data_IF_346486308749
#
_entry.id   IF_346486308749
#
_cell.length_a   1.000
_cell.length_b   1.000
_cell.length_c   1.000
_cell.angle_alpha   90.00
_cell.angle_beta   90.00
_cell.angle_gamma   90.00
#
_symmetry.space_group_name_H-M   'P 1'
#
loop_
_entity.id
_entity.type
_entity.pdbx_description
1 polymer ?
#
# COMPACT_ATOMS: atom_id res chain seq x y z
N UNK A 1 2.64 18.67 9.98
CA UNK A 1 2.76 19.71 8.55
C UNK A 1 2.59 18.99 7.60
N UNK A 2 2.32 19.06 6.48
CA UNK A 2 2.49 18.48 5.39
C UNK A 2 3.78 18.10 5.02
N UNK A 3 3.87 16.84 4.38
CA UNK A 3 5.47 16.80 4.00
C UNK A 3 5.04 16.42 2.66
N UNK A 4 4.40 17.31 1.86
CA UNK A 4 3.59 17.14 0.73
C UNK A 4 5.03 17.22 -0.36
N UNK A 5 5.63 17.08 -1.32
CA UNK A 5 6.34 17.94 -2.41
C UNK A 5 5.86 18.71 -2.90
N UNK A 6 6.32 19.81 -3.35
CA UNK A 6 5.85 21.14 -3.94
C UNK A 6 5.49 21.16 -5.60
N UNK A 7 6.02 19.77 -6.09
CA UNK A 7 6.07 19.72 -7.42
C UNK A 7 5.33 18.24 -7.45
N UNK A 8 4.80 17.91 -9.04
CA UNK A 8 3.87 17.11 -9.19
C UNK A 8 4.97 15.56 -8.78
N UNK A 9 3.95 14.71 -8.37
CA UNK A 9 4.61 13.36 -7.62
C UNK A 9 5.68 12.37 -8.89
N UNK A 10 6.60 12.72 -8.29
CA UNK A 10 7.73 11.85 -9.22
C UNK A 10 7.09 10.42 -8.94
N UNK A 11 7.59 9.86 -10.36
CA UNK A 11 6.65 8.66 -11.01
C UNK A 11 8.47 7.64 -11.33
N UNK A 12 8.28 6.23 -11.19
CA UNK A 12 8.63 5.08 -11.92
C UNK A 12 8.28 3.93 -11.83
N UNK A 13 8.43 3.83 -13.14
CA UNK A 13 7.62 2.20 -13.95
C UNK A 13 8.63 1.13 -13.82
N UNK A 14 8.48 0.35 -13.30
CA UNK A 14 9.05 -0.61 -13.23
C UNK A 14 8.28 -2.16 -13.94
N UNK A 15 9.07 -3.46 -14.05
CA UNK A 15 8.19 -4.43 -14.61
C UNK A 15 8.56 -5.90 -14.01
N UNK A 16 7.53 -5.96 -13.79
CA UNK A 16 7.30 -7.59 -12.67
C UNK A 16 6.91 -8.54 -14.09
N UNK A 17 8.18 -9.53 -14.36
CA UNK A 17 7.74 -10.84 -15.19
C UNK A 17 7.08 -11.86 -14.54
N UNK A 18 6.83 -12.19 -13.25
CA UNK A 18 6.54 -13.19 -12.19
C UNK A 18 6.28 -12.48 -10.66
N UNK A 19 5.67 -13.67 -10.08
CA UNK A 19 5.74 -13.19 -8.78
C UNK A 19 7.21 -12.95 -7.79
N UNK A 20 8.12 -13.67 -8.40
CA UNK A 20 9.37 -13.30 -7.43
C UNK A 20 9.47 -12.17 -7.93
N UNK A 21 9.38 -11.04 -8.56
CA UNK A 21 9.92 -9.80 -8.89
C UNK A 21 9.15 -8.86 -7.68
N UNK A 22 7.37 -9.35 -7.71
CA UNK A 22 6.74 -9.09 -6.76
C UNK A 22 7.29 -9.04 -5.25
N UNK A 23 7.70 -10.29 -5.25
CA UNK A 23 8.39 -10.67 -3.81
C UNK A 23 9.47 -10.47 -3.63
N UNK A 24 10.57 -9.53 -4.53
CA UNK A 24 11.71 -8.86 -4.44
C UNK A 24 11.70 -7.48 -4.06
N UNK A 25 10.57 -6.80 -4.81
CA UNK A 25 10.04 -5.65 -4.60
C UNK A 25 9.77 -5.23 -2.59
N UNK A 26 8.72 -6.18 -2.52
CA UNK A 26 8.17 -6.68 -1.01
C UNK A 26 9.13 -6.58 0.02
N UNK A 27 10.55 -7.53 -0.65
CA UNK A 27 11.41 -7.21 0.40
C UNK A 27 12.24 -6.39 0.61
N UNK A 28 12.57 -5.77 -0.76
CA UNK A 28 13.52 -3.92 -0.62
C UNK A 28 12.24 -2.83 0.08
N UNK A 29 11.49 -2.61 -0.07
CA UNK A 29 9.94 -2.21 0.73
C UNK A 29 10.25 -2.43 2.30
N UNK A 30 10.33 -3.12 2.77
CA UNK A 30 10.27 -3.90 4.17
C UNK A 30 11.76 -3.15 4.95
N UNK A 31 12.79 -3.27 3.95
CA UNK A 31 14.31 -2.76 4.56
C UNK A 31 14.10 -1.66 4.98
N UNK A 32 12.95 -0.71 4.15
CA UNK A 32 13.54 0.64 4.47
C UNK A 32 13.00 1.38 5.76
N UNK A 33 13.65 2.46 6.24
CA UNK A 33 13.34 2.93 7.52
C UNK A 33 12.01 3.74 7.44
N UNK A 34 11.53 4.49 6.39
CA UNK A 34 10.35 5.08 6.87
C UNK A 34 9.18 4.10 6.39
N UNK A 35 9.45 3.12 6.29
CA UNK A 35 8.18 2.69 5.84
C UNK A 35 6.92 1.86 7.23
N UNK A 36 7.90 2.84 8.15
CA UNK A 36 6.70 2.22 9.50
C UNK A 36 5.46 3.50 9.39
N UNK A 37 5.88 4.92 8.95
CA UNK A 37 5.37 5.74 9.18
C UNK A 37 4.67 6.03 7.73
N UNK A 38 4.34 5.07 7.06
CA UNK A 38 3.89 5.59 5.40
C UNK A 38 2.39 5.29 5.45
N UNK A 39 1.55 5.70 4.57
CA UNK A 39 0.36 5.45 3.65
C UNK A 39 0.80 4.54 2.60
N UNK A 40 0.38 3.90 2.01
CA UNK A 40 0.90 3.21 0.56
C UNK A 40 -0.60 3.11 0.29
N UNK A 41 -0.96 3.64 -0.86
CA UNK A 41 -2.14 2.99 -1.97
C UNK A 41 -1.66 2.16 -3.10
N UNK A 42 -2.60 1.18 -2.94
CA UNK A 42 -2.18 0.00 -4.07
C UNK A 42 -3.76 -0.20 -4.69
N UNK A 43 -3.05 0.31 -6.31
CA UNK A 43 -4.26 0.65 -6.96
C UNK A 43 -4.26 -0.50 -8.58
N UNK A 44 -5.43 -1.12 -8.60
CA UNK A 44 -5.41 -2.00 -10.11
C UNK A 44 -6.58 -2.74 -9.77
N UNK A 45 -6.43 -3.65 -11.07
CA UNK A 45 -8.00 -4.18 -11.07
C UNK A 45 -8.04 -5.31 -10.69
N UNK A 46 -8.87 -5.97 -10.06
CA UNK A 46 -9.21 -7.38 -9.81
C UNK A 46 -8.65 -8.36 -10.05
N UNK A 47 -7.37 -9.06 -9.57
CA UNK A 47 -6.38 -9.70 -9.99
C UNK A 47 -5.25 -9.58 -10.62
N UNK A 48 -4.98 -8.06 -10.16
CA UNK A 48 -3.85 -7.58 -10.26
C UNK A 48 -2.52 -7.73 -9.62
N UNK A 49 -2.56 -8.20 -8.61
CA UNK A 49 -1.40 -8.95 -7.84
C UNK A 49 -1.47 -7.42 -6.22
N UNK A 50 -2.85 -6.78 -5.96
CA UNK A 50 -2.41 -6.20 -4.80
C UNK A 50 -2.25 -6.90 -3.70
N UNK A 51 -3.22 -7.65 -3.59
CA UNK A 51 -3.42 -8.56 -2.24
C UNK A 51 -1.49 -9.31 -2.10
N UNK A 52 -1.70 -9.65 -3.36
CA UNK A 52 -0.42 -10.74 -3.32
C UNK A 52 1.05 -9.77 -2.52
N UNK A 53 1.11 -8.47 -3.28
CA UNK A 53 2.21 -7.41 -2.89
C UNK A 53 1.92 -7.45 -1.13
N UNK A 54 0.77 -7.20 -0.51
CA UNK A 54 0.19 -6.59 0.69
C UNK A 54 0.87 -8.61 1.62
N UNK A 55 0.86 -9.52 1.06
CA UNK A 55 1.13 -10.81 1.76
C UNK A 55 2.33 -10.68 1.80
N UNK A 56 3.40 -10.84 0.61
CA UNK A 56 4.40 -10.76 1.12
C UNK A 56 5.44 -9.78 1.03
N UNK A 57 5.05 -8.52 1.47
CA UNK A 57 5.37 -7.35 2.43
C UNK A 57 5.41 -7.82 3.69
N UNK A 58 3.90 -8.21 4.75
CA UNK A 58 3.73 -8.52 5.86
C UNK A 58 4.38 -9.68 6.07
N UNK A 59 5.03 -10.68 5.11
CA UNK A 59 5.83 -11.86 5.47
C UNK A 59 7.19 -11.21 5.69
N UNK A 60 7.74 -10.35 4.72
CA UNK A 60 9.20 -10.12 4.69
C UNK A 60 9.32 -8.79 6.28
N UNK A 61 8.21 -8.59 6.34
CA UNK A 61 8.38 -7.95 8.00
C UNK A 61 8.11 -8.48 9.32
N UNK A 62 8.02 -9.74 9.11
CA UNK A 62 8.16 -10.90 9.91
C UNK A 62 6.74 -11.33 10.30
N UNK A 63 5.50 -11.28 9.65
CA UNK A 63 4.14 -11.82 9.81
C UNK A 63 3.96 -13.40 9.66
N UNK A 64 4.07 -14.10 10.68
CA UNK A 64 3.75 -15.62 10.81
C UNK A 64 2.59 -16.21 10.31
N UNK A 65 1.90 -17.39 10.06
CA UNK A 65 0.60 -18.34 10.31
C UNK A 65 0.10 -17.33 8.93
N UNK A 66 -1.56 -17.78 8.89
CA UNK A 66 -2.32 -17.11 7.53
C UNK A 66 -2.69 -15.57 7.83
N UNK A 67 -2.10 -15.01 6.69
CA UNK A 67 -2.46 -13.39 6.11
C UNK A 67 -4.09 -13.52 5.69
N UNK A 68 -4.71 -13.12 6.44
CA UNK A 68 -6.20 -12.54 6.09
C UNK A 68 -6.36 -11.51 5.58
N UNK A 69 -7.59 -12.22 4.19
CA UNK A 69 -8.06 -10.95 3.73
C UNK A 69 -8.88 -9.64 4.29
N UNK A 70 -8.87 -8.89 4.13
CA UNK A 70 -9.69 -7.44 4.88
C UNK A 70 -10.73 -7.39 3.99
N UNK A 71 -11.27 -8.12 3.22
CA UNK A 71 -12.62 -7.64 2.31
C UNK A 71 -13.66 -7.62 3.17
N UNK A 72 -14.13 -8.77 4.43
CA UNK A 72 -15.22 -8.87 5.17
C UNK A 72 -15.15 -7.43 6.14
N UNK A 73 -13.88 -7.56 6.90
CA UNK A 73 -13.38 -6.83 7.91
C UNK A 73 -13.16 -5.79 7.76
N UNK A 74 -13.02 -5.25 6.24
CA UNK A 74 -12.39 -3.80 5.99
C UNK A 74 -11.08 -3.34 6.71
N UNK A 75 -10.89 -3.99 7.62
CA UNK A 75 -9.45 -3.34 8.31
C UNK A 75 -8.59 -4.66 8.86
N UNK A 76 -7.50 -4.93 8.89
CA UNK A 76 -6.71 -6.49 9.46
C UNK A 76 -5.75 -5.57 10.23
N UNK A 77 -5.18 -5.70 11.55
CA UNK A 77 -4.19 -5.03 12.17
C UNK A 77 -3.04 -6.12 12.29
N UNK A 78 -1.88 -5.55 12.55
CA UNK A 78 -0.77 -6.84 12.50
C UNK A 78 0.38 -5.70 13.64
N UNK A 79 0.44 -5.98 14.73
CA UNK A 79 1.21 -6.04 15.78
C UNK A 79 2.72 -6.09 14.64
N UNK A 80 3.56 -5.45 14.66
CA UNK A 80 5.25 -6.29 14.05
C UNK A 80 6.08 -5.95 15.05
N UNK A 81 7.29 -6.09 15.15
CA UNK A 81 8.62 -5.61 16.00
C UNK A 81 8.94 -4.64 15.94
N UNK A 82 8.85 -3.72 15.06
CA UNK A 82 9.25 -2.09 14.07
C UNK A 82 8.50 -1.46 14.49
N UNK A 83 6.99 -1.64 13.95
CA UNK A 83 6.11 -0.40 14.22
C UNK A 83 4.84 -1.61 13.81
N UNK A 84 3.43 -0.80 14.42
CA UNK A 84 2.36 -1.45 13.96
C UNK A 84 1.72 -1.17 12.43
N UNK A 85 1.33 -2.64 11.74
CA UNK A 85 0.74 -1.98 10.40
C UNK A 85 -0.80 -2.29 10.26
N UNK A 86 -1.81 -1.65 9.05
CA UNK A 86 -3.06 -1.91 8.99
C UNK A 86 -3.28 -2.43 7.40
N UNK A 87 -4.22 -3.21 7.26
CA UNK A 87 -4.30 -3.62 5.82
C UNK A 87 -6.04 -3.61 5.39
N UNK A 88 -6.12 -2.37 4.55
CA UNK A 88 -7.68 -2.19 4.49
C UNK A 88 -7.54 -2.53 3.12
N UNK A 89 -8.92 -2.42 2.80
CA UNK A 89 -9.35 -3.00 1.85
C UNK A 89 -11.23 -2.98 1.09
N UNK A 90 -11.24 -1.63 0.58
CA UNK A 90 -12.71 -0.65 0.79
C UNK A 90 -13.47 -1.43 -1.01
N UNK A 91 -12.92 -2.34 -1.25
CA UNK A 91 -13.41 -2.58 -2.41
C UNK A 91 -14.93 -2.99 -2.30
N UNK A 92 -15.70 -3.41 -1.47
CA UNK A 92 -17.32 -3.77 -1.23
C UNK A 92 -17.64 -1.89 -0.45
N UNK A 93 -17.11 -1.24 -0.60
CA UNK A 93 -17.77 0.29 -0.24
C UNK A 93 -18.52 0.23 -1.72
N UNK A 94 -19.75 1.26 -1.80
CA UNK A 94 -20.34 1.84 -2.37
C UNK A 94 -20.00 3.32 -2.44
N UNK A 95 -20.45 3.80 -1.22
CA UNK A 95 -20.04 5.28 -1.16
C UNK A 95 -18.91 5.65 0.08
N UNK A 96 -18.52 6.56 -0.43
CA UNK A 96 -16.84 7.00 0.44
C UNK A 96 -17.33 7.46 2.19
N UNK A 97 -18.34 7.95 2.09
CA UNK A 97 -19.30 7.93 3.30
C UNK A 97 -19.11 6.67 4.45
N UNK A 98 -18.91 5.76 4.16
CA UNK A 98 -19.08 4.50 4.77
C UNK A 98 -17.98 4.06 5.37
N UNK A 99 -16.56 5.01 5.04
CA UNK A 99 -15.02 4.70 5.42
C UNK A 99 -15.53 5.40 6.76
N UNK A 100 -16.04 6.78 6.65
CA UNK A 100 -16.27 7.50 7.78
C UNK A 100 -16.60 6.82 8.55
N UNK A 101 -18.57 6.65 8.30
CA UNK A 101 -19.10 5.93 9.28
C UNK A 101 -18.39 4.41 9.70
N UNK A 102 -17.40 3.95 9.58
CA UNK A 102 -16.92 2.54 10.42
C UNK A 102 -15.54 3.30 11.12
N UNK A 103 -15.55 4.59 11.39
CA UNK A 103 -15.16 4.91 12.56
C UNK A 103 -13.30 4.79 12.45
N UNK A 104 -12.73 4.59 11.23
CA UNK A 104 -11.48 4.47 11.02
C UNK A 104 -10.49 5.90 11.13
N UNK A 105 -11.07 6.96 11.13
CA UNK A 105 -10.26 7.86 11.39
C UNK A 105 -9.31 8.44 12.34
N UNK A 106 -9.31 7.39 13.57
CA UNK A 106 -8.46 7.06 14.41
C UNK A 106 -7.15 6.52 14.32
N UNK A 107 -7.63 5.17 13.72
CA UNK A 107 -6.97 4.18 12.81
C UNK A 107 -5.56 4.69 12.11
N UNK A 108 -5.84 5.86 11.29
CA UNK A 108 -5.25 6.67 9.93
C UNK A 108 -4.43 7.82 11.02
N UNK A 109 -5.16 8.25 11.68
CA UNK A 109 -4.39 9.03 13.06
C UNK A 109 -3.08 8.62 13.64
N UNK A 110 -3.58 7.25 13.87
CA UNK A 110 -2.39 6.30 14.57
C UNK A 110 -0.91 6.14 14.11
N UNK A 111 0.41 6.49 14.71
CA UNK A 111 1.62 5.90 14.19
C UNK A 111 1.24 4.29 13.36
N UNK A 112 2.35 4.31 12.19
CA UNK A 112 2.76 2.95 11.89
C UNK A 112 2.41 3.15 10.10
N UNK A 113 2.56 1.51 9.69
CA UNK A 113 1.94 1.53 8.13
C UNK A 113 0.46 1.30 8.14
N UNK A 114 0.35 1.96 7.11
CA UNK A 114 -1.11 1.71 6.50
C UNK A 114 -1.01 1.67 4.87
N UNK A 115 -1.83 0.16 4.69
CA UNK A 115 -1.91 -0.56 3.79
C UNK A 115 -2.98 -0.74 2.79
N UNK A 116 -3.60 0.65 1.66
CA UNK A 116 -5.12 0.25 1.52
C UNK A 116 -4.91 0.21 0.26
N UNK A 117 -5.82 -0.88 -0.51
CA UNK A 117 -6.27 -1.23 -1.17
C UNK A 117 -8.12 -0.81 -1.68
N UNK A 118 -8.09 -0.42 -3.09
CA UNK A 118 -9.19 0.38 -3.23
C UNK A 118 -9.71 1.27 -2.90
N UNK A 119 -8.41 2.53 -3.07
CA UNK A 119 -8.56 3.86 -2.02
C UNK A 119 -9.74 4.88 -2.06
N UNK A 120 -9.63 4.70 -4.26
CA UNK A 120 -10.72 5.43 -4.64
C UNK A 120 -12.10 5.26 -4.03
N UNK A 121 -12.44 4.17 -3.68
CA UNK A 121 -13.92 4.11 -3.09
C UNK A 121 -14.28 4.57 -1.26
N UNK A 122 -13.13 5.28 -1.20
CA UNK A 122 -13.08 6.01 0.21
C UNK A 122 -12.77 7.47 -0.20
N UNK A 123 -12.77 7.58 -1.19
CA UNK A 123 -12.13 8.72 -1.76
C UNK A 123 -12.73 10.18 -0.96
N UNK A 124 -11.84 11.05 -0.46
CA UNK A 124 -12.32 11.96 0.29
C UNK A 124 -12.33 11.65 2.22
N UNK A 125 -12.06 10.79 2.72
CA UNK A 125 -12.39 9.95 3.94
C UNK A 125 -10.93 9.57 4.35
N UNK A 126 -9.63 9.58 3.46
CA UNK A 126 -8.14 9.04 3.34
C UNK A 126 -7.42 10.48 3.29
N UNK A 127 -6.55 10.17 4.16
CA UNK A 127 -5.37 10.85 4.01
C UNK A 127 -5.08 10.90 2.59
N UNK A 128 -3.91 11.67 2.65
CA UNK A 128 -2.48 11.53 1.55
C UNK A 128 -1.86 10.45 1.58
N UNK A 129 -1.79 10.00 0.45
CA UNK A 129 -0.73 9.27 0.78
C UNK A 129 0.80 9.97 0.22
N UNK A 130 1.38 8.49 1.02
CA UNK A 130 2.97 9.10 0.55
C UNK A 130 3.08 8.57 -0.71
N UNK A 131 2.79 7.41 -0.83
CA UNK A 131 3.16 6.16 -2.27
C UNK A 131 1.91 5.43 -2.89
N UNK A 132 1.70 5.84 -4.00
CA UNK A 132 0.87 5.31 -4.80
C UNK A 132 1.71 4.25 -5.47
N UNK A 133 1.36 2.84 -6.04
CA UNK A 133 1.18 1.51 -6.45
C UNK A 133 -0.17 1.27 -7.50
N UNK A 134 0.78 1.59 -8.27
CA UNK A 134 -0.17 1.27 -9.25
C UNK A 134 0.36 -0.29 -10.50
N UNK A 135 -0.51 -1.16 -9.90
CA UNK A 135 -0.20 -2.57 -11.10
C UNK A 135 -1.25 -2.77 -12.27
N UNK A 136 -0.61 -2.80 -13.33
CA UNK A 136 -1.40 -3.39 -14.48
C UNK A 136 -1.26 -4.65 -15.23
N UNK A 137 -2.03 -5.48 -15.08
CA UNK A 137 -1.78 -6.98 -15.68
C UNK A 137 -1.51 -6.93 -17.55
N UNK A 138 -0.57 -6.84 -17.97
CA UNK A 138 -0.40 -6.77 -19.15
C UNK A 138 -0.36 -8.48 -19.48
N UNK A 139 -0.58 -8.19 -21.71
CA UNK A 139 -1.22 -9.04 -22.43
C UNK A 139 -0.45 -10.76 -21.84
N UNK A 140 1.05 -10.96 -21.90
CA UNK A 140 1.70 -12.10 -21.23
C UNK A 140 1.45 -12.28 -19.26
N UNK A 141 0.77 -11.71 -19.18
CA UNK A 141 0.51 -11.77 -17.59
C UNK A 141 1.63 -11.47 -16.72
N UNK A 142 2.73 -10.60 -17.10
CA UNK A 142 3.78 -10.04 -16.02
C UNK A 142 2.57 -8.54 -16.30
N UNK A 143 3.57 -7.67 -15.49
CA UNK A 143 2.56 -6.47 -14.35
C UNK A 143 3.27 -5.58 -14.80
N UNK A 144 2.67 -3.99 -15.16
CA UNK A 144 3.34 -3.09 -14.84
C UNK A 144 3.14 -2.43 -13.91
N UNK A 145 4.12 -2.03 -13.15
CA UNK A 145 4.51 -1.19 -12.06
C UNK A 145 4.59 0.01 -12.19
N UNK A 146 3.42 1.07 -11.65
CA UNK A 146 4.21 2.34 -11.70
C UNK A 146 3.84 2.77 -10.32
N UNK A 147 5.45 3.99 -10.08
CA UNK A 147 5.30 4.07 -8.26
C UNK A 147 5.04 6.16 -8.67
N UNK A 148 4.12 6.31 -7.93
CA UNK A 148 4.07 7.59 -7.65
C UNK A 148 4.23 8.04 -5.83
N UNK A 149 5.60 8.75 -6.22
CA UNK A 149 6.05 9.36 -4.60
C UNK A 149 5.39 11.00 -4.60
N UNK A 150 4.34 10.76 -3.36
CA UNK A 150 3.60 12.18 -3.21
C UNK A 150 4.67 13.28 -2.21
N UNK A 151 5.03 12.52 -1.61
CA UNK A 151 5.39 13.21 -0.32
C UNK A 151 6.73 12.85 -0.28
N UNK A 152 8.12 13.42 0.99
CA UNK A 152 9.41 13.32 0.98
C UNK A 152 9.56 11.58 1.35
N UNK A 153 8.50 11.10 2.42
CA UNK A 153 8.73 10.23 3.10
C UNK A 153 8.19 8.73 1.56
N UNK A 154 7.36 8.88 0.60
CA UNK A 154 6.69 8.19 -0.66
C UNK A 154 8.03 8.26 -1.31
N UNK A 155 9.17 9.36 -1.53
CA UNK A 155 10.03 9.70 -2.45
C UNK A 155 11.27 8.25 -1.88
N UNK A 156 11.73 8.87 -0.57
CA UNK A 156 12.36 8.12 0.13
C UNK A 156 12.22 6.62 -0.11
N UNK A 157 10.72 6.05 -0.03
CA UNK A 157 10.62 4.32 -0.29
C UNK A 157 10.66 4.14 -1.76
N UNK A 158 10.37 4.73 -2.31
CA UNK A 158 10.35 4.81 -3.88
C UNK A 158 12.18 4.83 -4.45
N UNK A 159 12.89 5.61 -3.75
CA UNK A 159 14.07 5.57 -3.97
C UNK A 159 14.64 4.34 -3.22
N UNK A 160 14.24 3.52 -2.40
CA UNK A 160 14.94 2.56 -1.94
C UNK A 160 14.42 1.38 -1.81
N UNK A 161 13.73 0.92 -2.98
CA UNK A 161 12.96 -0.33 -3.16
C UNK A 161 12.73 -0.57 -4.55
N UNK A 162 12.84 0.47 -5.75
CA UNK A 162 13.53 0.43 -7.01
C UNK A 162 14.87 -0.06 -7.18
N UNK A 163 15.07 -0.92 -8.07
CA UNK A 163 16.08 -1.50 -8.27
C UNK A 163 16.76 -0.68 -9.33
#
# INVERSE_FOLDING_TARGET
MLNELTHPPIVKTLHWSDESATQGFAARLAAQAMLGQALIELRGDLGAGKTTLVRHLLRALGVEGRIKSPTYAVVEPYELARFNAWHFDFYRFQDPREAADAGLRDIFASPGLKLVEWPQKAAGALPSADLVIELHVLDDESRQVKLHAQTATGLALLRGSAP
#
